data_IF_775391774947
#
_entry.id   IF_775391774947
#
_cell.length_a   1.000
_cell.length_b   1.000
_cell.length_c   1.000
_cell.angle_alpha   90.00
_cell.angle_beta   90.00
_cell.angle_gamma   90.00
#
_symmetry.space_group_name_H-M   'P 1'
#
loop_
_entity.id
_entity.type
_entity.pdbx_description
1 polymer ?
#
# COMPACT_ATOMS: atom_id res chain seq x y z
N UNK A 1 -8.49 -25.24 16.97
CA UNK A 1 -8.33 -23.84 15.71
C UNK A 1 -8.97 -22.76 16.92
N UNK A 2 -8.77 -21.65 16.79
CA UNK A 2 -9.59 -20.93 18.03
C UNK A 2 -10.74 -20.29 16.85
N UNK A 3 -11.79 -20.62 17.28
CA UNK A 3 -13.04 -20.21 16.35
C UNK A 3 -13.16 -18.78 16.30
N UNK A 4 -12.37 -17.82 17.24
CA UNK A 4 -12.27 -16.28 16.66
C UNK A 4 -11.79 -15.88 15.95
N UNK A 5 -10.70 -16.41 15.45
CA UNK A 5 -9.80 -16.09 14.63
C UNK A 5 -10.37 -16.61 12.78
N UNK A 6 -11.58 -17.11 13.05
CA UNK A 6 -11.91 -17.46 11.81
C UNK A 6 -13.48 -16.56 11.29
N UNK A 7 -13.87 -15.54 12.17
CA UNK A 7 -14.63 -14.60 11.39
C UNK A 7 -13.94 -13.49 11.12
N UNK A 8 -14.18 -12.83 10.10
CA UNK A 8 -14.16 -11.42 9.46
C UNK A 8 -14.16 -10.55 10.39
N UNK A 9 -15.58 -10.12 11.06
CA UNK A 9 -15.89 -9.46 11.62
C UNK A 9 -15.33 -9.25 12.65
N UNK A 10 -15.29 -9.86 13.69
CA UNK A 10 -14.14 -10.28 14.91
C UNK A 10 -12.57 -9.69 14.41
N UNK A 11 -12.24 -10.33 13.15
CA UNK A 11 -10.63 -9.40 12.48
C UNK A 11 -10.65 -7.64 12.76
N UNK A 12 -12.48 -7.65 12.17
CA UNK A 12 -12.12 -5.92 11.57
C UNK A 12 -12.01 -5.12 13.04
N UNK A 13 -13.22 -5.69 14.19
CA UNK A 13 -12.95 -5.35 15.54
C UNK A 13 -11.96 -5.30 16.13
N UNK A 14 -10.95 -6.19 15.79
CA UNK A 14 -9.84 -6.45 17.25
C UNK A 14 -8.58 -5.43 16.41
N UNK A 15 -8.74 -4.77 14.82
CA UNK A 15 -8.05 -4.08 14.10
C UNK A 15 -8.35 -2.61 14.36
N UNK A 16 -9.71 -2.20 14.88
CA UNK A 16 -10.48 -0.85 15.20
C UNK A 16 -10.21 -1.21 16.75
N UNK A 17 -9.98 -1.58 17.78
CA UNK A 17 -9.75 -1.80 19.37
C UNK A 17 -8.70 -0.78 19.83
N UNK A 18 -8.85 -0.24 20.41
CA UNK A 18 -7.31 0.95 20.99
C UNK A 18 -6.59 -0.30 21.57
N UNK A 19 -5.28 -0.08 21.51
CA UNK A 19 -4.10 -1.31 21.98
C UNK A 19 -3.70 -0.34 23.14
N UNK A 20 -4.35 -0.97 24.51
CA UNK A 20 -3.11 -0.11 25.51
C UNK A 20 -2.31 -0.95 25.68
N UNK A 21 -0.36 -0.95 25.59
CA UNK A 21 0.68 -1.60 26.38
C UNK A 21 1.60 -0.60 26.44
N UNK A 22 2.48 -1.40 27.04
CA UNK A 22 3.90 -0.45 27.40
C UNK A 22 4.79 0.01 26.43
N UNK A 23 4.28 1.43 26.36
CA UNK A 23 5.41 2.20 25.30
C UNK A 23 6.91 1.78 25.55
N UNK A 24 7.56 1.17 26.21
CA UNK A 24 9.16 0.90 26.74
C UNK A 24 9.82 -0.11 25.48
N UNK A 25 9.01 -0.64 25.52
CA UNK A 25 9.32 -2.37 24.36
C UNK A 25 9.09 -2.11 22.85
N UNK A 26 7.70 -1.22 22.56
CA UNK A 26 7.26 -1.01 21.00
C UNK A 26 8.29 0.02 20.17
N UNK A 27 8.94 1.09 20.98
CA UNK A 27 9.93 1.70 20.82
C UNK A 27 11.54 1.07 19.89
N UNK A 28 11.36 0.22 21.13
CA UNK A 28 12.54 -0.52 20.11
C UNK A 28 12.64 -1.57 19.44
N UNK A 29 11.54 -2.19 19.46
CA UNK A 29 11.22 -2.51 17.99
C UNK A 29 11.07 -2.05 16.64
N UNK A 30 10.82 -0.86 16.62
CA UNK A 30 10.84 0.13 15.15
C UNK A 30 12.31 0.05 15.12
N UNK A 31 13.05 0.54 16.01
CA UNK A 31 14.35 0.58 16.40
C UNK A 31 15.35 -0.79 15.57
N UNK A 32 14.88 -1.51 16.16
CA UNK A 32 15.69 -2.80 15.85
C UNK A 32 15.18 -3.26 14.33
N UNK A 33 14.00 -3.30 13.57
CA UNK A 33 13.34 -3.96 12.54
C UNK A 33 14.16 -3.14 11.07
N UNK A 34 15.43 -2.29 11.32
CA UNK A 34 15.63 -1.39 10.22
C UNK A 34 15.30 -0.69 9.58
N UNK A 35 14.01 -0.65 9.42
CA UNK A 35 13.33 0.66 9.48
C UNK A 35 13.03 2.11 9.96
N UNK A 36 13.84 1.95 11.08
CA UNK A 36 14.24 3.12 10.99
C UNK A 36 15.55 4.08 10.62
N UNK A 37 15.95 3.19 10.23
CA UNK A 37 17.06 3.87 9.06
C UNK A 37 16.45 4.81 7.80
N UNK A 38 15.27 4.29 7.75
CA UNK A 38 14.69 4.96 6.73
C UNK A 38 13.72 6.96 7.07
N UNK A 39 13.94 6.93 8.21
CA UNK A 39 12.78 7.80 9.18
C UNK A 39 13.91 8.78 9.47
N UNK A 40 13.68 10.52 9.18
CA UNK A 40 14.20 11.07 9.93
C UNK A 40 15.05 11.93 8.87
N UNK A 41 15.90 13.27 9.10
CA UNK A 41 16.76 14.24 8.41
C UNK A 41 17.66 13.31 7.38
N UNK A 42 17.80 13.93 6.16
CA UNK A 42 18.65 12.97 5.04
C UNK A 42 20.46 12.94 5.79
N UNK A 43 20.50 13.85 6.45
CA UNK A 43 21.88 14.04 7.23
C UNK A 43 21.78 13.78 8.81
N UNK A 44 20.59 13.81 9.23
CA UNK A 44 20.39 13.84 10.58
C UNK A 44 20.53 12.07 11.07
N UNK A 45 20.36 11.99 12.72
CA UNK A 45 20.29 10.59 13.19
C UNK A 45 18.64 9.79 12.71
N UNK A 46 19.03 8.85 12.60
CA UNK A 46 17.53 8.31 12.25
C UNK A 46 16.32 8.52 13.63
N UNK A 47 15.41 8.85 13.08
CA UNK A 47 13.78 9.24 14.36
C UNK A 47 13.02 7.86 14.26
N UNK A 48 12.58 8.00 15.64
CA UNK A 48 11.11 7.09 15.74
C UNK A 48 9.64 7.66 15.21
N UNK A 49 9.24 6.92 14.63
CA UNK A 49 7.83 6.88 14.03
C UNK A 49 6.80 7.46 15.20
N UNK A 50 5.68 7.85 15.10
CA UNK A 50 4.76 7.95 16.35
C UNK A 50 4.00 6.00 16.66
N UNK A 51 4.45 5.75 17.61
CA UNK A 51 4.36 5.16 18.38
C UNK A 51 3.09 4.19 17.82
N UNK A 52 1.84 4.52 17.82
CA UNK A 52 0.88 3.86 16.87
C UNK A 52 0.80 3.65 15.69
N UNK A 53 2.30 3.93 15.13
CA UNK A 53 1.81 2.86 13.83
C UNK A 53 3.08 1.79 13.80
N UNK A 54 4.18 2.13 14.59
CA UNK A 54 4.50 0.14 15.25
C UNK A 54 3.66 -0.59 15.82
N UNK A 55 3.20 0.01 16.67
CA UNK A 55 1.65 -0.82 17.14
C UNK A 55 0.90 -1.44 17.03
N UNK A 56 0.08 -0.82 15.66
CA UNK A 56 -0.64 -1.29 14.70
C UNK A 56 0.17 -2.07 13.88
N UNK A 57 1.20 -2.43 13.69
CA UNK A 57 1.70 -3.33 12.43
C UNK A 57 2.61 -4.35 13.49
N UNK A 58 2.35 -4.90 14.88
CA UNK A 58 3.03 -5.54 15.66
C UNK A 58 1.66 -6.48 15.96
N UNK A 59 0.19 -5.66 16.08
CA UNK A 59 -0.72 -5.86 15.83
C UNK A 59 -1.35 -7.30 14.56
N UNK A 60 -1.14 -6.32 13.36
CA UNK A 60 -1.31 -6.94 12.44
C UNK A 60 -0.55 -8.31 12.60
N UNK A 61 0.13 -7.91 12.73
CA UNK A 61 1.48 -9.39 12.62
C UNK A 61 1.08 -10.50 13.46
N UNK A 62 0.40 -9.78 14.61
CA UNK A 62 -0.11 -11.08 15.48
C UNK A 62 -0.98 -11.75 15.28
N UNK A 63 -2.17 -11.05 14.63
CA UNK A 63 -3.28 -11.59 13.89
C UNK A 63 -3.07 -12.57 12.94
N UNK A 64 -1.91 -12.11 12.05
CA UNK A 64 -1.87 -13.11 10.86
C UNK A 64 -0.84 -14.09 11.42
N UNK A 65 -0.47 -14.42 12.22
CA UNK A 65 0.61 -15.27 13.04
C UNK A 65 -0.67 -16.57 13.61
N UNK A 66 -2.20 -16.00 14.09
CA UNK A 66 -2.53 -16.18 14.67
C UNK A 66 -3.74 -17.41 14.00
N UNK A 67 -3.77 -16.60 12.97
CA UNK A 67 -4.59 -17.26 11.62
C UNK A 67 -3.82 -18.06 11.06
N UNK A 68 -2.77 -18.26 10.40
CA UNK A 68 -1.71 -18.84 9.71
C UNK A 68 -0.94 -18.99 9.96
N UNK A 69 -0.35 -18.69 11.58
CA UNK A 69 0.78 -19.84 12.27
C UNK A 69 1.88 -18.78 11.20
N UNK A 70 2.38 -18.26 10.81
CA UNK A 70 3.28 -17.42 9.84
C UNK A 70 3.26 -16.25 10.63
N UNK A 71 4.38 -16.59 11.05
CA UNK A 71 5.17 -15.23 12.14
C UNK A 71 5.75 -14.68 11.47
N UNK A 72 5.79 -13.38 11.40
CA UNK A 72 6.41 -12.03 10.70
C UNK A 72 6.95 -11.07 11.14
N UNK A 73 7.61 -9.98 10.74
CA UNK A 73 8.25 -9.04 11.33
C UNK A 73 7.85 -7.43 10.67
N UNK A 74 6.42 -7.27 10.86
CA UNK A 74 5.41 -6.02 10.71
C UNK A 74 6.28 -5.09 9.98
N UNK A 75 7.12 -4.19 10.89
CA UNK A 75 8.11 -2.94 10.88
C UNK A 75 9.14 -3.30 9.98
N UNK A 76 9.90 -4.22 9.73
CA UNK A 76 10.62 -5.44 9.13
C UNK A 76 10.35 -5.20 7.65
N UNK A 77 9.10 -5.76 7.29
CA UNK A 77 8.59 -5.77 5.61
C UNK A 77 8.52 -4.64 5.23
N UNK A 78 8.06 -3.44 6.14
CA UNK A 78 8.24 -1.98 5.32
C UNK A 78 9.62 -1.62 4.63
N UNK A 79 10.86 -2.07 5.50
CA UNK A 79 11.95 -1.82 5.08
C UNK A 79 12.93 -2.24 4.23
N UNK A 80 12.17 -3.79 3.35
CA UNK A 80 12.79 -4.60 2.73
C UNK A 80 12.72 -4.11 1.20
N UNK A 81 11.65 -3.45 0.60
CA UNK A 81 12.08 -2.65 -0.55
C UNK A 81 12.97 -1.30 -0.51
N UNK A 82 13.04 -0.79 0.48
CA UNK A 82 14.27 0.28 0.57
C UNK A 82 15.79 -0.33 0.97
N UNK A 83 15.98 -1.34 1.58
CA UNK A 83 16.98 -2.01 1.97
C UNK A 83 17.68 -2.87 0.19
N UNK A 84 16.47 -3.32 -0.37
CA UNK A 84 16.87 -4.04 -1.66
C UNK A 84 17.19 -3.14 -2.80
N UNK A 85 16.49 -2.00 -2.59
CA UNK A 85 16.99 -0.66 -3.61
C UNK A 85 18.22 -0.02 -3.16
N UNK A 86 18.74 0.11 -1.90
CA UNK A 86 19.87 1.21 -1.26
C UNK A 86 18.95 2.55 -1.08
N UNK A 87 17.95 2.82 -0.82
CA UNK A 87 17.32 3.93 -0.50
C UNK A 87 17.48 4.60 0.98
N UNK A 88 17.75 5.73 1.15
CA UNK A 88 17.62 6.01 2.73
C UNK A 88 16.68 7.60 2.61
N UNK A 89 17.04 7.56 4.20
CA UNK A 89 16.04 8.85 4.33
C UNK A 89 16.39 10.33 3.78
N UNK A 90 14.98 10.66 3.98
CA UNK A 90 15.42 12.28 2.71
C UNK A 90 14.85 13.46 3.15
N UNK A 91 14.45 13.44 4.53
CA UNK A 91 13.87 14.40 5.68
C UNK A 91 12.30 14.08 5.32
N UNK A 92 11.58 15.34 4.50
CA UNK A 92 10.09 15.46 4.47
C UNK A 92 9.81 15.01 3.01
N UNK A 93 10.87 14.04 2.33
CA UNK A 93 10.93 13.48 0.69
C UNK A 93 10.89 12.24 1.20
N UNK A 94 10.06 11.36 0.80
CA UNK A 94 9.86 9.89 0.76
C UNK A 94 11.42 9.21 0.01
N UNK A 95 11.45 7.85 0.51
CA UNK A 95 12.91 7.24 0.48
C UNK A 95 12.98 7.03 -1.40
N UNK A 96 11.69 6.94 -2.03
CA UNK A 96 11.61 7.34 -3.72
C UNK A 96 11.83 8.09 -4.01
N UNK A 97 11.68 9.62 -3.68
CA UNK A 97 11.54 10.78 -4.14
C UNK A 97 10.07 11.74 -4.67
N UNK A 98 9.29 10.87 -4.56
CA UNK A 98 7.90 11.28 -5.51
C UNK A 98 7.12 12.19 -4.63
N UNK A 99 7.22 11.67 -3.38
CA UNK A 99 6.20 11.98 -2.05
C UNK A 99 6.83 13.22 -1.43
N UNK A 100 6.42 14.14 -1.19
CA UNK A 100 7.06 15.54 -0.25
C UNK A 100 5.93 15.47 0.85
N UNK A 101 6.48 15.87 2.09
CA UNK A 101 5.58 16.82 3.25
C UNK A 101 6.08 18.27 2.82
N UNK A 102 4.77 18.94 3.07
CA UNK A 102 5.00 20.69 2.70
C UNK A 102 3.83 20.84 3.49
N UNK A 103 4.44 22.35 4.33
CA UNK A 103 3.64 22.98 5.49
C UNK A 103 2.39 23.83 4.51
N UNK A 104 1.21 23.97 4.64
CA UNK A 104 0.52 25.05 4.81
C UNK A 104 -0.12 25.69 5.44
N UNK A 105 -0.70 27.08 5.15
CA UNK A 105 -1.24 27.73 6.26
C UNK A 105 -1.56 26.88 7.96
N UNK A 106 -2.12 26.15 7.77
CA UNK A 106 -3.31 25.29 8.87
C UNK A 106 -2.66 24.10 8.93
N UNK A 107 -1.88 23.12 8.16
CA UNK A 107 -1.17 21.78 8.48
C UNK A 107 -0.53 21.20 7.33
N UNK A 108 0.25 20.57 7.58
CA UNK A 108 1.18 19.43 6.60
C UNK A 108 0.24 18.87 5.99
N UNK A 109 0.56 19.03 4.52
CA UNK A 109 -0.22 18.39 3.69
C UNK A 109 1.03 17.16 2.66
N UNK A 110 0.55 15.92 2.43
CA UNK A 110 1.77 15.08 1.64
C UNK A 110 1.52 14.87 -0.25
N UNK A 111 2.11 15.92 -0.93
CA UNK A 111 2.17 15.67 -2.55
C UNK A 111 2.76 14.47 -2.71
N UNK A 112 2.49 14.05 -4.34
CA UNK A 112 3.25 12.84 -4.52
C UNK A 112 3.29 12.91 -6.21
N UNK A 113 3.90 13.60 -6.68
CA UNK A 113 4.45 13.66 -8.20
C UNK A 113 5.08 12.70 -8.78
N UNK A 114 4.16 11.67 -8.76
CA UNK A 114 4.83 10.28 -9.08
C UNK A 114 4.71 9.98 -11.05
N UNK A 115 3.96 11.22 -11.80
CA UNK A 115 4.13 11.21 -13.29
C UNK A 115 4.85 12.45 -13.57
N UNK A 116 5.44 12.62 -15.10
CA UNK A 116 5.63 13.76 -15.35
C UNK A 116 4.40 14.43 -15.80
N UNK A 117 3.22 14.01 -15.66
CA UNK A 117 1.78 14.80 -16.17
C UNK A 117 1.71 15.39 -14.97
N UNK A 118 1.76 15.28 -13.52
CA UNK A 118 1.18 15.53 -12.54
C UNK A 118 2.11 16.97 -12.33
N UNK A 119 2.95 17.52 -12.91
CA UNK A 119 3.90 18.65 -13.06
C UNK A 119 3.02 19.51 -13.82
N UNK A 120 2.66 18.95 -14.80
CA UNK A 120 1.37 20.26 -16.10
C UNK A 120 0.44 20.58 -15.16
N UNK A 121 0.19 19.74 -14.24
CA UNK A 121 -1.31 20.24 -13.52
C UNK A 121 -0.74 21.36 -12.28
N UNK A 122 0.16 21.64 -12.00
CA UNK A 122 0.00 22.20 -10.90
C UNK A 122 -0.30 23.95 -11.12
N UNK A 123 -0.11 24.75 -12.44
CA UNK A 123 -0.96 25.84 -12.63
C UNK A 123 -2.57 25.98 -12.49
N UNK A 124 -2.69 24.65 -13.00
CA UNK A 124 -4.27 24.13 -13.18
C UNK A 124 -4.75 24.14 -11.23
N UNK A 125 -3.90 23.79 -10.76
CA UNK A 125 -4.29 23.24 -9.33
C UNK A 125 -4.10 24.19 -8.34
N UNK A 126 -3.29 25.05 -8.75
CA UNK A 126 -2.25 26.32 -7.69
C UNK A 126 -3.40 27.33 -8.01
N UNK A 127 -3.99 27.05 -9.33
CA UNK A 127 -4.78 28.41 -9.63
C UNK A 127 -3.53 29.47 -10.05
N UNK A 128 -2.64 29.75 -10.48
CA UNK A 128 -1.82 30.80 -10.92
C UNK A 128 -0.65 30.35 -11.49
N UNK A 129 -0.32 31.61 -12.13
CA UNK A 129 0.77 31.34 -13.44
C UNK A 129 1.97 30.83 -12.86
N UNK A 130 2.25 29.61 -12.43
CA UNK A 130 3.40 29.44 -11.45
C UNK A 130 4.55 28.25 -12.90
N UNK A 131 5.64 28.73 -12.89
CA UNK A 131 6.49 27.40 -13.08
C UNK A 131 6.96 26.61 -12.44
N UNK A 132 6.50 25.15 -13.45
CA UNK A 132 6.26 23.72 -12.16
C UNK A 132 7.69 23.31 -11.73
N UNK A 133 8.72 23.94 -12.37
CA UNK A 133 10.21 23.84 -12.12
C UNK A 133 10.65 24.65 -11.14
N UNK A 134 9.98 25.83 -10.55
CA UNK A 134 10.08 26.90 -9.62
C UNK A 134 9.80 26.74 -7.96
N UNK A 135 10.66 25.39 -7.74
CA UNK A 135 10.15 25.03 -6.24
C UNK A 135 10.17 25.89 -5.48
N UNK A 136 11.14 27.01 -5.18
CA UNK A 136 10.67 27.73 -4.54
C UNK A 136 9.61 28.63 -4.73
N UNK A 137 9.13 29.22 -5.44
CA UNK A 137 7.82 29.84 -5.44
C UNK A 137 6.82 28.83 -5.17
N UNK A 138 6.52 27.69 -5.89
CA UNK A 138 5.79 26.69 -5.57
C UNK A 138 5.50 26.28 -3.49
N UNK A 139 6.68 26.48 -3.25
CA UNK A 139 6.76 26.38 -1.74
C UNK A 139 6.19 27.03 -1.43
N UNK A 140 6.31 28.77 -1.72
CA UNK A 140 5.84 29.47 -0.80
C UNK A 140 3.99 29.96 -1.29
N UNK A 141 3.76 29.37 -2.60
CA UNK A 141 2.01 29.15 -2.65
C UNK A 141 1.58 28.60 -1.88
N UNK A 142 2.36 27.36 -1.76
CA UNK A 142 1.43 26.29 -0.87
C UNK A 142 1.68 26.78 0.67
N UNK A 143 2.15 27.33 1.34
CA UNK A 143 2.39 28.16 2.80
C UNK A 143 1.90 28.90 2.86
N UNK A 144 1.20 29.67 1.82
CA UNK A 144 0.05 30.38 2.14
C UNK A 144 -1.78 30.05 1.75
N UNK A 145 -1.48 28.40 1.08
CA UNK A 145 -3.06 27.94 0.86
C UNK A 145 -3.67 27.10 2.49
N UNK A 146 -4.59 27.25 2.09
CA UNK A 146 -5.51 26.07 3.21
C UNK A 146 -5.35 24.59 2.61
N UNK A 147 -5.03 23.98 3.41
CA UNK A 147 -5.26 22.50 2.93
C UNK A 147 -6.23 21.88 2.56
N UNK A 148 -7.31 22.38 3.11
CA UNK A 148 -8.67 21.88 2.18
C UNK A 148 -8.83 22.04 0.55
N UNK A 149 -8.63 23.44 0.47
CA UNK A 149 -8.72 24.24 -0.82
C UNK A 149 -8.01 23.76 -1.75
N UNK A 150 -6.49 23.32 -1.39
CA UNK A 150 -5.83 22.53 -2.06
C UNK A 150 -6.03 20.84 -2.67
N UNK A 151 -6.69 20.13 -1.41
CA UNK A 151 -7.00 18.98 -1.74
C UNK A 151 -8.05 18.75 -2.75
N UNK A 152 -9.29 19.37 -2.27
CA UNK A 152 -10.57 19.74 -3.24
C UNK A 152 -10.10 20.21 -4.68
N UNK A 153 -9.13 20.76 -4.93
CA UNK A 153 -8.75 20.99 -6.40
C UNK A 153 -8.07 19.74 -7.01
N UNK A 154 -6.82 19.34 -5.82
CA UNK A 154 -5.93 18.00 -6.11
C UNK A 154 -6.92 16.73 -6.79
N UNK A 155 -7.85 16.68 -6.01
CA UNK A 155 -9.25 15.34 -6.28
C UNK A 155 -9.72 15.63 -7.78
N UNK A 156 -10.59 16.94 -8.04
CA UNK A 156 -11.08 17.50 -9.24
C UNK A 156 -9.77 17.17 -10.60
N UNK A 157 -8.36 17.23 -10.27
CA UNK A 157 -7.87 17.03 -11.58
C UNK A 157 -6.95 15.62 -11.34
N UNK A 158 -7.18 14.88 -10.46
CA UNK A 158 -6.57 13.47 -9.78
C UNK A 158 -4.74 13.57 -9.57
N UNK A 159 -4.65 14.37 -8.81
CA UNK A 159 -3.58 15.21 -8.71
C UNK A 159 -3.62 14.02 -7.10
N UNK A 160 -2.62 12.92 -6.45
CA UNK A 160 -1.94 12.80 -5.66
C UNK A 160 -1.76 13.54 -4.65
N UNK A 161 -2.40 13.78 -3.57
CA UNK A 161 -2.57 14.59 -2.73
C UNK A 161 -3.52 14.11 -1.54
N UNK A 162 -2.44 13.98 0.02
CA UNK A 162 -2.97 13.55 1.06
C UNK A 162 -3.14 15.04 1.94
N UNK A 163 -4.05 15.23 2.85
CA UNK A 163 -4.53 16.07 3.59
C UNK A 163 -4.69 15.02 5.29
N UNK A 164 -3.74 15.25 6.51
CA UNK A 164 -4.19 14.44 7.49
C UNK A 164 -5.65 15.48 8.40
N UNK A 165 -6.06 14.30 9.28
CA UNK A 165 -7.59 14.17 9.74
C UNK A 165 -8.39 14.59 8.64
N UNK A 166 -8.68 14.64 7.25
CA UNK A 166 -9.56 14.60 6.47
C UNK A 166 -10.70 13.31 6.19
N UNK A 167 -10.26 12.17 6.39
CA UNK A 167 -10.81 10.99 6.47
C UNK A 167 -12.06 10.39 7.20
N UNK A 168 -13.11 10.02 6.24
CA UNK A 168 -14.84 10.06 7.25
C UNK A 168 -14.62 8.77 7.54
N UNK A 169 -14.13 8.31 6.89
CA UNK A 169 -14.17 6.47 7.59
C UNK A 169 -13.04 6.17 8.51
N UNK A 170 -14.07 5.73 10.25
CA UNK A 170 -14.11 5.44 11.25
C UNK A 170 -13.42 4.08 10.94
N UNK A 171 -13.54 3.06 10.59
CA UNK A 171 -13.26 1.43 9.98
C UNK A 171 -11.81 1.49 8.87
N UNK A 172 -10.98 0.83 9.00
CA UNK A 172 -9.91 0.41 8.21
C UNK A 172 -9.91 -0.32 7.47
N UNK A 173 -11.30 -0.86 7.23
CA UNK A 173 -11.80 -2.04 5.97
C UNK A 173 -13.38 -2.21 5.97
N UNK A 174 -13.91 -2.73 4.97
CA UNK A 174 -15.02 -2.33 4.92
C UNK A 174 -15.51 -3.94 4.65
N UNK A 175 -16.50 -4.78 5.69
CA UNK A 175 -16.87 -5.63 4.94
C UNK A 175 -18.07 -6.12 4.58
N UNK A 176 -18.58 -7.27 3.43
CA UNK A 176 -19.28 -7.29 2.63
C UNK A 176 -19.67 -8.55 2.39
N UNK A 177 -20.39 -9.42 3.32
CA UNK A 177 -21.00 -10.79 3.48
C UNK A 177 -21.65 -11.09 2.34
N UNK A 178 -21.24 -12.36 1.71
CA UNK A 178 -21.66 -13.10 0.16
C UNK A 178 -22.58 -14.22 1.17
N UNK A 179 -23.39 -14.98 -0.18
CA UNK A 179 -24.04 -15.98 0.39
C UNK A 179 -22.99 -17.01 0.36
N UNK A 180 -23.31 -18.11 1.50
CA UNK A 180 -22.69 -19.23 1.70
C UNK A 180 -22.42 -20.08 0.45
N UNK A 181 -21.05 -20.64 -0.02
CA UNK A 181 -20.84 -21.63 -0.70
C UNK A 181 -20.12 -22.94 0.28
N UNK A 182 -20.93 -24.12 -0.47
CA UNK A 182 -20.96 -25.43 -0.35
C UNK A 182 -19.75 -26.29 -0.63
N UNK A 183 -19.11 -25.12 -1.74
CA UNK A 183 -17.60 -25.25 -2.73
C UNK A 183 -16.40 -25.82 -1.48
N UNK A 184 -16.31 -26.99 -0.99
CA UNK A 184 -14.69 -27.53 -0.34
C UNK A 184 -13.70 -27.75 -1.45
N UNK A 185 -12.95 -26.85 -1.94
CA UNK A 185 -11.65 -27.42 -2.27
C UNK A 185 -10.60 -27.54 -1.41
N UNK A 186 -9.64 -28.46 -2.01
CA UNK A 186 -8.70 -29.34 -1.25
C UNK A 186 -7.22 -28.41 -0.61
N UNK A 187 -7.51 -27.10 -1.75
CA UNK A 187 -6.54 -25.99 -1.56
C UNK A 187 -7.08 -25.16 -2.01
N UNK A 188 -6.81 -23.74 -1.00
CA UNK A 188 -7.49 -23.01 -1.44
C UNK A 188 -6.67 -21.93 -2.90
N UNK A 189 -7.63 -21.64 -3.97
CA UNK A 189 -7.18 -21.17 -4.75
C UNK A 189 -7.06 -19.39 -4.49
N UNK A 190 -5.90 -18.92 -4.81
CA UNK A 190 -6.01 -17.31 -5.00
C UNK A 190 -5.69 -17.22 -6.38
N UNK A 191 -6.65 -16.05 -6.55
CA UNK A 191 -6.25 -15.42 -8.16
C UNK A 191 -5.55 -13.82 -7.60
N UNK A 192 -4.67 -13.08 -8.10
CA UNK A 192 -4.12 -12.07 -7.42
C UNK A 192 -3.65 -11.39 -9.10
N UNK A 193 -4.07 -10.20 -9.34
CA UNK A 193 -4.40 -9.22 -10.02
C UNK A 193 -3.42 -7.88 -9.75
N UNK A 194 -3.12 -7.35 -8.51
CA UNK A 194 -2.50 -6.52 -8.19
C UNK A 194 -1.07 -6.25 -8.89
N UNK A 195 -0.68 -5.09 -8.70
CA UNK A 195 0.92 -4.63 -8.80
C UNK A 195 1.80 -4.18 -7.29
N UNK A 196 3.02 -3.99 -8.05
CA UNK A 196 4.37 -3.44 -7.29
C UNK A 196 3.87 -3.97 -5.53
N UNK A 197 3.68 -3.83 -4.97
CA UNK A 197 3.96 -4.16 -3.59
C UNK A 197 2.49 -4.90 -2.58
N UNK A 198 1.84 -3.84 -2.19
CA UNK A 198 0.39 -3.90 -1.56
C UNK A 198 -0.22 -5.67 -1.47
N UNK A 199 -0.67 -5.70 -3.02
CA UNK A 199 -1.04 -6.80 -3.46
C UNK A 199 -0.49 -7.96 -3.82
N UNK A 200 1.16 -8.19 -4.38
CA UNK A 200 2.00 -8.65 -4.29
C UNK A 200 2.63 -9.32 -2.65
N UNK A 201 2.44 -8.36 -1.59
CA UNK A 201 2.72 -9.10 -0.35
C UNK A 201 1.90 -9.52 0.17
N UNK A 202 0.43 -9.60 0.00
CA UNK A 202 -0.80 -10.18 0.42
C UNK A 202 -0.87 -11.39 -0.04
N UNK A 203 -0.58 -11.59 -1.57
CA UNK A 203 -0.08 -12.91 -2.26
C UNK A 203 0.65 -13.82 -1.45
N UNK A 204 1.93 -13.22 -1.40
CA UNK A 204 3.49 -14.24 -0.46
C UNK A 204 2.76 -14.89 0.66
N UNK A 205 1.87 -13.83 1.61
CA UNK A 205 1.60 -14.30 2.49
C UNK A 205 0.92 -15.51 2.77
N UNK A 206 -0.22 -15.29 1.39
CA UNK A 206 -1.09 -16.32 1.16
C UNK A 206 -0.78 -17.54 1.05
N UNK A 207 0.24 -17.34 0.16
CA UNK A 207 0.95 -18.33 0.07
C UNK A 207 2.13 -19.31 0.82
N UNK A 208 2.23 -18.56 1.26
CA UNK A 208 3.50 -18.99 2.75
C UNK A 208 2.26 -19.57 3.66
N UNK A 209 1.07 -19.13 4.00
CA UNK A 209 0.39 -19.62 4.97
C UNK A 209 -0.20 -21.30 3.68
N UNK A 210 0.51 -21.63 2.92
CA UNK A 210 -0.35 -22.70 2.43
C UNK A 210 -1.44 -22.86 1.33
N UNK A 211 -1.83 -21.32 0.44
CA UNK A 211 -2.40 -21.36 -0.35
C UNK A 211 -1.95 -21.02 -1.41
N UNK A 212 -2.55 -21.99 -2.93
CA UNK A 212 -2.55 -21.61 -4.19
C UNK A 212 -2.31 -20.15 -4.57
N UNK A 213 -1.38 -19.30 -5.15
CA UNK A 213 -1.41 -18.35 -5.82
C UNK A 213 -1.20 -18.60 -7.19
N UNK A 214 -2.11 -17.57 -8.10
CA UNK A 214 -1.57 -17.54 -9.62
C UNK A 214 -2.22 -16.13 -9.85
N UNK A 215 -0.54 -15.37 -9.82
CA UNK A 215 -0.65 -13.47 -10.20
C UNK A 215 -1.34 -13.94 -11.16
N UNK A 216 -1.77 -12.90 -12.11
CA UNK A 216 -2.50 -12.29 -13.25
C UNK A 216 -1.75 -11.32 -13.65
N UNK A 217 -1.39 -11.39 -14.62
CA UNK A 217 -0.50 -9.83 -15.42
C UNK A 217 -0.77 -9.46 -17.09
N UNK A 218 -1.13 -8.16 -17.12
CA UNK A 218 -1.27 -8.14 -18.52
C UNK A 218 -0.05 -8.34 -19.55
N UNK A 219 -0.11 -8.75 -20.44
CA UNK A 219 1.25 -8.74 -21.52
C UNK A 219 1.23 -7.41 -22.19
N UNK A 220 0.35 -6.81 -22.61
CA UNK A 220 0.49 -5.22 -22.20
C UNK A 220 0.87 -4.31 -21.15
N UNK A 221 0.81 -4.21 -19.96
CA UNK A 221 1.19 -3.92 -18.69
C UNK A 221 1.59 -4.43 -18.11
N UNK A 222 2.39 -5.45 -18.10
CA UNK A 222 2.76 -5.69 -17.22
C UNK A 222 3.61 -5.71 -15.27
N UNK A 223 3.70 -6.44 -14.22
CA UNK A 223 3.95 -5.89 -12.87
C UNK A 223 4.85 -4.59 -13.24
N UNK A 224 4.42 -3.40 -12.89
CA UNK A 224 5.97 -2.09 -12.36
C UNK A 224 7.04 -2.69 -11.72
N UNK A 225 6.73 -3.53 -10.64
CA UNK A 225 7.77 -4.02 -9.64
C UNK A 225 9.36 -4.72 -10.85
N UNK A 226 8.52 -5.64 -11.78
CA UNK A 226 9.90 -5.98 -13.09
C UNK A 226 10.72 -4.99 -13.41
N UNK A 227 10.42 -3.68 -13.07
CA UNK A 227 11.04 -2.56 -13.51
C UNK A 227 12.27 -2.11 -12.90
N UNK A 228 11.76 -2.43 -11.17
CA UNK A 228 12.28 -2.07 -10.45
C UNK A 228 13.61 -3.27 -10.34
N UNK A 229 14.47 -3.45 -9.06
CA UNK A 229 15.46 -4.21 -8.65
C UNK A 229 14.29 -5.64 -8.36
N UNK A 230 15.21 -6.69 -9.46
CA UNK A 230 15.03 -8.04 -9.32
C UNK A 230 14.44 -8.24 -8.22
N UNK A 231 15.13 -8.35 -7.20
CA UNK A 231 14.89 -9.01 -6.12
C UNK A 231 13.76 -8.47 -5.39
N UNK A 232 13.47 -7.59 -5.46
CA UNK A 232 12.25 -7.30 -5.07
C UNK A 232 10.93 -8.27 -5.50
N UNK A 233 10.85 -8.02 -6.58
CA UNK A 233 10.03 -8.58 -7.58
C UNK A 233 10.30 -10.20 -7.09
N UNK A 234 11.21 -10.54 -7.03
CA UNK A 234 11.39 -12.29 -6.51
C UNK A 234 10.83 -12.20 -4.97
N UNK A 235 11.03 -11.29 -4.42
CA UNK A 235 11.00 -11.38 -2.74
C UNK A 235 9.39 -11.76 -2.91
N UNK A 236 8.71 -10.89 -3.66
CA UNK A 236 7.04 -10.71 -3.36
C UNK A 236 6.63 -11.53 -4.24
N UNK A 237 7.33 -12.24 -5.36
CA UNK A 237 6.44 -13.12 -6.01
C UNK A 237 6.92 -14.60 -6.39
N UNK A 238 8.34 -14.37 -5.48
CA UNK A 238 8.65 -16.29 -5.77
C UNK A 238 8.13 -17.47 -5.00
N UNK A 239 7.80 -18.45 -5.50
CA UNK A 239 7.04 -19.43 -5.58
C UNK A 239 5.35 -19.49 -5.67
N UNK A 240 4.53 -18.37 -6.90
CA UNK A 240 3.55 -17.80 -7.11
C UNK A 240 3.59 -18.84 -8.26
N UNK A 241 2.32 -19.23 -8.84
CA UNK A 241 2.21 -19.55 -10.41
C UNK A 241 2.00 -17.92 -10.95
N UNK A 242 2.49 -17.61 -12.20
CA UNK A 242 2.15 -16.68 -13.03
C UNK A 242 1.77 -16.74 -14.01
N UNK A 243 0.77 -16.19 -14.52
CA UNK A 243 -0.35 -16.03 -15.58
C UNK A 243 -0.54 -14.59 -16.28
N UNK A 244 0.43 -14.67 -17.89
CA UNK A 244 0.59 -13.32 -18.64
C UNK A 244 -0.84 -13.43 -19.94
N UNK A 245 -1.61 -13.11 -20.15
CA UNK A 245 -2.96 -12.68 -20.88
C UNK A 245 -2.75 -11.26 -21.42
N UNK A 246 -2.99 -11.31 -22.96
CA UNK A 246 -4.00 -10.25 -23.48
C UNK A 246 -4.98 -9.89 -23.25
N UNK A 247 -5.62 -8.93 -22.19
CA UNK A 247 -6.66 -8.35 -21.98
C UNK A 247 -7.60 -8.13 -23.14
N UNK A 248 -7.17 -7.40 -24.82
CA UNK A 248 -7.82 -7.48 -25.86
C UNK A 248 -7.84 -8.59 -26.44
N UNK A 249 -7.40 -9.62 -25.92
CA UNK A 249 -8.00 -10.77 -26.65
C UNK A 249 -9.39 -11.66 -25.97
N UNK A 250 -10.65 -11.23 -26.85
CA UNK A 250 -11.40 -12.26 -25.91
C UNK A 250 -11.71 -13.50 -25.96
N UNK A 251 -11.06 -14.73 -26.79
CA UNK A 251 -10.08 -15.86 -25.94
C UNK A 251 -9.75 -15.89 -24.36
N UNK A 252 -8.48 -14.87 -24.23
CA UNK A 252 -7.58 -14.93 -23.11
C UNK A 252 -9.17 -14.36 -21.87
N UNK A 253 -9.47 -13.34 -22.11
CA UNK A 253 -11.03 -12.91 -21.23
C UNK A 253 -11.96 -14.41 -20.66
N UNK A 254 -12.31 -15.39 -21.70
CA UNK A 254 -12.69 -16.21 -21.62
C UNK A 254 -12.17 -17.06 -20.74
N UNK A 255 -10.86 -17.48 -20.84
CA UNK A 255 -9.84 -18.03 -20.03
C UNK A 255 -9.70 -17.58 -19.22
N UNK A 256 -9.90 -16.22 -18.62
CA UNK A 256 -9.61 -15.64 -17.56
C UNK A 256 -10.48 -15.64 -16.05
N UNK A 257 -11.87 -15.61 -16.87
CA UNK A 257 -13.42 -16.00 -16.47
C UNK A 257 -13.71 -17.65 -16.19
N UNK A 258 -12.90 -18.34 -17.00
CA UNK A 258 -13.27 -19.91 -16.42
C UNK A 258 -12.38 -20.01 -15.17
N UNK A 259 -11.13 -19.22 -14.99
CA UNK A 259 -9.99 -19.06 -13.93
C UNK A 259 -10.69 -18.52 -12.60
N UNK A 260 -11.01 -17.39 -13.23
CA UNK A 260 -12.22 -16.32 -11.79
C UNK A 260 -13.13 -17.25 -11.15
N UNK A 261 -13.89 -17.96 -11.61
CA UNK A 261 -14.60 -19.13 -11.33
C UNK A 261 -14.36 -20.12 -10.50
N UNK A 262 -13.28 -19.78 -10.91
CA UNK A 262 -12.82 -20.68 -9.86
C UNK A 262 -12.32 -20.85 -8.10
N UNK A 263 -11.66 -19.88 -8.71
CA UNK A 263 -11.07 -18.96 -7.41
C UNK A 263 -11.78 -19.02 -6.01
N UNK A 264 -11.33 -19.19 -4.75
CA UNK A 264 -11.81 -18.81 -3.41
C UNK A 264 -11.62 -17.75 -2.90
N UNK A 265 -10.37 -17.39 -3.38
CA UNK A 265 -10.05 -15.73 -2.80
C UNK A 265 -9.39 -15.07 -4.34
N UNK A 266 -9.86 -13.73 -4.31
CA UNK A 266 -9.94 -12.87 -5.01
C UNK A 266 -8.58 -11.17 -4.25
N UNK A 267 -7.40 -11.04 -4.92
CA UNK A 267 -6.90 -10.28 -4.49
C UNK A 267 -6.48 -8.92 -5.77
N UNK A 268 -7.30 -7.73 -5.38
CA UNK A 268 -7.02 -6.61 -6.09
C UNK A 268 -6.44 -5.76 -5.68
N UNK A 269 -6.12 -5.00 -6.08
CA UNK A 269 -5.12 -3.13 -5.57
C UNK A 269 -5.19 -1.84 -6.54
N UNK A 270 -5.81 -2.60 -8.04
CA UNK A 270 -6.15 -1.10 -8.49
C UNK A 270 -7.04 -0.51 -8.29
N UNK A 271 -6.99 0.81 -9.43
CA UNK A 271 -8.49 1.83 -8.96
C UNK A 271 -9.14 1.17 -9.67
N UNK A 272 -10.53 1.74 -9.08
CA UNK A 272 -11.97 1.20 -9.79
C UNK A 272 -11.95 0.90 -11.37
N UNK A 273 -11.19 2.27 -11.95
CA UNK A 273 -11.38 1.78 -13.34
C UNK A 273 -10.53 1.04 -14.26
N UNK A 274 -9.67 0.39 -13.96
CA UNK A 274 -9.21 -0.27 -14.32
C UNK A 274 -9.64 -1.58 -14.40
N UNK A 275 -10.56 -1.73 -13.24
CA UNK A 275 -11.20 -3.56 -13.23
C UNK A 275 -12.75 -3.23 -14.54
N UNK A 276 -13.28 -1.90 -14.50
CA UNK A 276 -14.42 -1.48 -15.52
C UNK A 276 -14.09 -1.40 -17.28
N UNK A 277 -12.80 -1.25 -17.40
CA UNK A 277 -12.37 -1.56 -18.80
C UNK A 277 -11.89 -2.95 -19.82
#
# INVERSE_FOLDING_TARGET
>A
MNQRCNDPQTVLDRLSEEVGQDVADIGSRWAMSGAMSLTGESSGPPRQVPMGVTLRMEQLATIIEEITKLSIDGPALLGERAAIAGLTRQGSRSVGGYAQLVETIDKPICINFARPDDLLLIPAWLQEEIDPNNRKELFSVLGKSESEQLMKQADLLGIPLGVPDTEEHKQPAQLTEGKTSNKRTAETLVIEFGSLWASPLCGDLLRRSGCRVIKIESLARPDGARRGPTGFFDLLNGGKESLALDFSDDRSLEFLRKIVKEADVIVEGSRPRALRQ
#
